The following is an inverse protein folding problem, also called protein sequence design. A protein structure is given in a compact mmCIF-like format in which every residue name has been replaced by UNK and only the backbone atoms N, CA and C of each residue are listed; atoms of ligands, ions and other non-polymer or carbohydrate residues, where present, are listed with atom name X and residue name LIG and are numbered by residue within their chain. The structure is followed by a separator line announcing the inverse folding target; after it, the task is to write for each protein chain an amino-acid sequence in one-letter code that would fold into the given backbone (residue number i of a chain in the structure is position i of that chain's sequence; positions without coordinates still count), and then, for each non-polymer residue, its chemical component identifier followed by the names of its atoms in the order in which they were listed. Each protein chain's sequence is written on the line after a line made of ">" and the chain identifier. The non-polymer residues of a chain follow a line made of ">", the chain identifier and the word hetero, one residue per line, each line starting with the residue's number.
data_IF_112909810303
#
_entry.id   IF_112909810303
#
_cell.length_a   1.000
_cell.length_b   1.000
_cell.length_c   1.000
_cell.angle_alpha   90.00
_cell.angle_beta   90.00
_cell.angle_gamma   90.00
#
_symmetry.space_group_name_H-M   'P 1'
#
loop_
_entity.id
_entity.type
_entity.pdbx_description
1 polymer ?
#
# COMPACT_ATOMS: atom_id res chain seq x y z
N UNK A 1 70.08 72.44 12.21
CA UNK A 1 70.44 72.10 11.61
C UNK A 1 70.69 71.03 11.09
N UNK A 2 70.22 70.71 9.59
CA UNK A 2 70.28 69.01 8.48
C UNK A 2 71.29 68.14 9.38
N UNK A 3 70.22 66.99 9.16
CA UNK A 3 70.94 66.02 8.23
C UNK A 3 72.36 64.78 8.96
N UNK A 4 71.40 63.43 9.17
CA UNK A 4 71.52 62.77 8.33
C UNK A 4 73.11 61.57 8.22
N UNK A 5 73.09 60.70 9.36
CA UNK A 5 73.82 59.30 8.62
C UNK A 5 72.82 57.84 8.93
N UNK A 6 73.14 57.21 7.98
CA UNK A 6 71.97 55.49 7.93
C UNK A 6 73.43 55.12 8.93
N UNK A 7 72.99 53.57 9.02
CA UNK A 7 72.65 52.11 8.51
C UNK A 7 72.69 51.07 9.43
N UNK A 8 72.31 50.43 8.39
CA UNK A 8 72.23 49.25 8.56
C UNK A 8 71.27 48.10 9.15
N UNK A 9 70.88 47.87 8.37
CA UNK A 9 69.56 46.86 8.19
C UNK A 9 70.19 45.80 8.45
N UNK A 10 69.71 44.81 10.23
CA UNK A 10 69.15 43.32 10.40
C UNK A 10 68.40 42.06 9.95
N UNK A 11 68.50 42.20 9.12
CA UNK A 11 66.83 41.02 8.09
C UNK A 11 66.87 39.51 9.34
N UNK A 12 65.72 39.68 9.91
CA UNK A 12 65.81 38.09 10.82
C UNK A 12 64.45 37.37 9.65
N UNK A 13 65.33 36.50 8.70
CA UNK A 13 64.15 35.59 8.60
C UNK A 13 63.06 34.96 10.17
N UNK A 14 61.95 35.17 9.86
CA UNK A 14 61.07 34.33 10.72
C UNK A 14 60.77 33.16 9.83
N UNK A 15 61.61 31.62 9.96
CA UNK A 15 60.93 30.57 9.66
C UNK A 15 59.27 30.80 10.08
N UNK A 16 57.76 30.50 9.43
CA UNK A 16 56.34 30.68 9.67
C UNK A 16 56.19 29.37 9.28
N UNK A 17 56.29 27.94 9.92
CA UNK A 17 55.93 26.67 9.84
C UNK A 17 54.36 26.30 9.03
N UNK A 18 54.50 26.07 7.91
CA UNK A 18 53.21 26.43 7.09
C UNK A 18 52.21 24.45 7.83
N UNK A 19 51.83 24.15 8.58
CA UNK A 19 50.85 23.05 9.25
C UNK A 19 50.29 23.50 8.24
N UNK A 20 50.32 21.92 7.35
CA UNK A 20 48.95 21.97 6.29
C UNK A 20 48.07 20.97 6.71
N UNK A 21 46.72 21.50 7.48
CA UNK A 21 45.75 21.06 7.62
C UNK A 21 45.35 20.15 6.53
N UNK A 22 45.53 18.74 6.85
CA UNK A 22 45.02 17.63 5.55
C UNK A 22 43.82 17.57 5.98
N UNK A 23 42.40 18.26 5.61
CA UNK A 23 41.24 17.74 5.06
C UNK A 23 41.34 16.58 4.84
N UNK A 24 40.98 15.54 6.12
CA UNK A 24 40.65 13.99 5.62
C UNK A 24 38.80 14.14 5.24
N UNK A 25 38.42 14.80 3.83
CA UNK A 25 37.21 14.00 3.43
C UNK A 25 37.50 11.98 3.84
N UNK A 26 37.05 11.64 4.50
CA UNK A 26 36.28 10.67 4.43
C UNK A 26 35.14 10.57 3.26
N UNK A 27 35.46 9.91 2.72
CA UNK A 27 34.42 9.59 1.68
C UNK A 27 33.65 8.40 2.25
N UNK A 28 32.13 8.72 3.00
CA UNK A 28 31.56 7.51 3.56
C UNK A 28 30.90 7.69 2.12
N UNK A 29 31.53 6.57 1.43
CA UNK A 29 30.41 5.78 0.40
C UNK A 29 29.64 4.73 1.17
N UNK A 30 28.55 5.73 2.18
CA UNK A 30 27.36 5.33 2.47
C UNK A 30 26.49 5.21 0.84
N UNK A 31 26.42 3.64 0.76
CA UNK A 31 25.39 3.57 -0.57
C UNK A 31 23.84 4.01 -0.21
N UNK A 32 23.48 5.16 -0.51
CA UNK A 32 22.42 5.59 -0.34
C UNK A 32 21.12 4.53 0.35
N UNK A 33 20.31 4.09 1.18
CA UNK A 33 19.60 3.07 1.64
C UNK A 33 18.68 3.30 0.33
N UNK A 34 18.25 1.53 -0.01
CA UNK A 34 16.95 1.88 -0.69
C UNK A 34 16.18 2.69 -0.33
N UNK A 35 14.95 3.40 -1.20
CA UNK A 35 14.30 4.31 -1.54
C UNK A 35 12.92 3.25 -1.16
N UNK A 36 12.48 3.86 -0.60
CA UNK A 36 11.14 3.05 0.17
C UNK A 36 9.93 3.31 -0.77
N UNK A 37 9.57 1.83 -1.09
CA UNK A 37 8.84 1.45 -2.81
C UNK A 37 7.33 2.62 -2.12
N UNK A 38 7.34 2.58 -0.63
CA UNK A 38 5.83 3.69 -0.64
C UNK A 38 6.13 5.40 -0.79
N UNK A 39 5.38 5.84 -1.45
CA UNK A 39 5.01 7.30 -1.97
C UNK A 39 3.70 7.81 -0.82
N UNK A 40 4.01 8.82 -0.59
CA UNK A 40 2.81 9.70 -0.47
C UNK A 40 1.48 9.76 -1.22
N UNK A 41 0.60 9.01 -0.68
CA UNK A 41 -0.81 9.39 -1.87
C UNK A 41 -1.77 9.89 -1.57
N UNK A 42 -1.97 10.75 -0.07
CA UNK A 42 -2.67 11.02 0.94
C UNK A 42 -2.29 11.60 1.76
N UNK A 43 -2.90 13.07 2.15
CA UNK A 43 -2.74 13.49 3.97
C UNK A 43 -4.30 14.25 4.51
N UNK A 44 -4.08 14.10 5.55
CA UNK A 44 -5.38 14.30 6.25
C UNK A 44 -5.16 14.85 7.60
N UNK A 45 -5.64 16.60 7.48
CA UNK A 45 -5.14 17.31 9.00
C UNK A 45 -6.13 17.40 9.67
N UNK A 46 -6.14 17.27 10.95
CA UNK A 46 -7.13 17.25 11.78
C UNK A 46 -6.87 18.71 12.54
N UNK A 47 -8.01 18.82 13.62
CA UNK A 47 -7.70 19.62 14.31
C UNK A 47 -6.76 19.75 15.27
N UNK A 48 -6.08 21.53 14.93
CA UNK A 48 -4.96 21.09 15.94
C UNK A 48 -3.79 20.66 15.66
N UNK A 49 -3.54 20.52 14.30
CA UNK A 49 -2.79 20.20 13.28
C UNK A 49 -1.96 18.77 13.60
N UNK A 50 -2.40 17.45 13.74
CA UNK A 50 -2.54 16.36 13.45
C UNK A 50 -2.60 16.66 12.33
N UNK A 51 -1.44 15.18 11.53
CA UNK A 51 -1.69 14.80 10.47
C UNK A 51 -1.62 13.46 10.08
N UNK A 52 -2.23 12.82 9.87
CA UNK A 52 -2.21 11.67 8.95
C UNK A 52 -1.66 11.77 7.96
N UNK A 53 -0.39 11.10 7.25
CA UNK A 53 0.58 11.12 6.05
C UNK A 53 0.12 9.40 5.87
N UNK A 54 -0.62 9.22 4.55
CA UNK A 54 -0.67 7.81 3.98
C UNK A 54 -0.36 7.76 2.83
N UNK A 55 0.66 6.65 3.12
CA UNK A 55 1.60 6.16 2.00
C UNK A 55 1.19 4.36 1.35
N UNK A 56 1.41 4.42 0.08
CA UNK A 56 1.36 3.39 -0.26
C UNK A 56 2.14 2.98 -1.67
N UNK A 57 2.21 2.02 -2.74
CA UNK A 57 3.23 1.61 -3.35
C UNK A 57 2.45 2.83 -5.14
N UNK A 58 1.09 2.74 -5.13
CA UNK A 58 0.49 2.99 -6.08
C UNK A 58 -1.10 3.78 -5.14
N UNK A 59 -1.26 4.74 -6.19
CA UNK A 59 -2.21 5.70 -5.89
C UNK A 59 -3.63 4.87 -5.59
N UNK A 60 -4.70 5.12 -5.30
CA UNK A 60 -5.99 4.16 -4.54
C UNK A 60 -6.79 3.59 -6.07
N UNK A 61 -6.62 2.48 -5.78
CA UNK A 61 -6.95 1.29 -7.01
C UNK A 61 -8.36 0.66 -6.87
N UNK A 62 -8.60 -0.16 -7.49
CA UNK A 62 -9.56 -1.29 -7.36
C UNK A 62 -8.72 -2.34 -6.58
N UNK A 63 -9.86 -3.40 -5.62
CA UNK A 63 -8.94 -4.56 -5.82
C UNK A 63 -7.87 -4.40 -4.05
N UNK A 64 -6.83 -4.77 -3.85
CA UNK A 64 -6.47 -4.20 -2.47
C UNK A 64 -5.16 -3.36 -2.45
N UNK A 65 -5.24 -2.22 -1.56
CA UNK A 65 -4.23 -1.54 -1.19
C UNK A 65 -3.44 -1.67 0.07
N UNK A 66 -2.43 -1.97 0.54
CA UNK A 66 -1.58 -2.00 1.25
C UNK A 66 -0.90 -0.03 1.64
N UNK A 67 -1.96 0.06 3.00
CA UNK A 67 -1.51 1.06 3.09
C UNK A 67 -0.52 1.95 4.77
N UNK A 68 0.74 2.32 4.37
CA UNK A 68 1.48 2.84 5.45
C UNK A 68 0.80 4.18 5.92
N UNK A 69 0.92 4.60 7.32
CA UNK A 69 0.14 5.66 8.18
C UNK A 69 1.31 6.01 9.07
N UNK A 70 1.58 7.40 8.58
CA UNK A 70 2.67 8.32 9.36
C UNK A 70 2.02 9.45 10.13
N UNK A 71 1.71 9.27 11.79
CA UNK A 71 0.82 10.29 12.11
C UNK A 71 1.96 11.67 12.64
N UNK A 72 1.76 12.53 12.29
CA UNK A 72 2.91 13.78 12.72
C UNK A 72 1.52 14.86 12.96
N UNK A 73 2.71 15.85 14.17
CA UNK A 73 2.22 16.78 14.82
C UNK A 73 2.60 18.19 14.13
N UNK A 74 2.12 19.15 14.05
CA UNK A 74 2.67 20.33 13.29
C UNK A 74 4.05 20.72 13.37
N UNK A 75 4.99 20.71 13.82
CA UNK A 75 6.16 20.42 13.98
C UNK A 75 6.86 19.29 13.20
N UNK A 76 6.00 18.47 12.65
CA UNK A 76 6.64 17.28 11.92
C UNK A 76 7.12 16.35 12.96
N UNK A 77 7.23 16.04 14.29
CA UNK A 77 7.38 14.91 14.89
C UNK A 77 6.14 14.21 15.04
N UNK A 78 6.42 13.21 15.77
CA UNK A 78 5.41 11.85 15.85
C UNK A 78 4.27 12.19 16.94
N UNK A 79 3.11 11.85 16.30
CA UNK A 79 2.02 12.47 17.18
C UNK A 79 1.56 11.40 18.15
N UNK A 80 1.87 11.49 19.82
CA UNK A 80 1.98 10.44 20.47
C UNK A 80 0.23 10.58 21.43
N UNK A 81 -0.28 11.51 21.14
CA UNK A 81 -1.93 11.33 21.84
C UNK A 81 -2.71 10.50 21.50
N UNK A 82 -2.61 10.07 20.07
CA UNK A 82 -3.64 8.82 19.94
C UNK A 82 -2.38 7.63 20.14
N UNK A 83 -3.33 6.51 20.26
CA UNK A 83 -2.99 5.15 20.22
C UNK A 83 -3.56 4.05 19.46
N UNK A 84 -4.29 5.01 18.61
CA UNK A 84 -4.48 3.92 17.26
C UNK A 84 -5.32 5.12 16.06
N UNK A 85 -5.75 4.07 14.73
CA UNK A 85 -6.22 4.89 13.38
C UNK A 85 -7.50 3.58 13.32
N UNK A 86 -8.36 4.46 12.71
CA UNK A 86 -9.36 3.80 12.15
C UNK A 86 -9.48 4.48 11.03
N UNK A 87 -9.86 3.54 9.59
CA UNK A 87 -9.86 4.09 8.43
C UNK A 87 -11.49 3.56 8.15
N UNK A 88 -12.12 4.78 7.58
CA UNK A 88 -13.69 4.21 7.04
C UNK A 88 -14.02 4.94 6.04
N UNK A 89 -13.62 4.34 4.57
CA UNK A 89 -14.10 4.81 3.15
C UNK A 89 -15.06 4.75 2.92
N UNK A 90 -15.76 5.60 2.07
CA UNK A 90 -17.66 6.14 2.16
C UNK A 90 -17.60 6.11 0.61
N UNK A 91 -18.23 5.37 -0.22
CA UNK A 91 -18.68 5.54 -1.81
C UNK A 91 -19.94 6.02 -1.24
N UNK A 92 -20.41 7.52 -2.27
CA UNK A 92 -21.64 7.83 -2.28
C UNK A 92 -21.77 7.88 -3.72
N UNK A 93 -23.49 6.93 -4.40
CA UNK A 93 -22.62 6.71 -5.47
C UNK A 93 -24.54 7.86 -6.27
N UNK A 94 -24.00 8.01 -7.39
CA UNK A 94 -25.02 9.10 -8.30
C UNK A 94 -26.67 9.14 -8.18
N UNK A 95 -26.90 7.88 -7.47
CA UNK A 95 -28.06 7.76 -7.06
C UNK A 95 -28.57 7.75 -5.69
N UNK A 96 -27.38 8.58 -4.80
CA UNK A 96 -27.26 8.90 -3.23
C UNK A 96 -27.46 7.23 -2.74
N UNK A 97 -27.04 6.61 -2.69
CA UNK A 97 -27.39 5.26 -2.11
C UNK A 97 -25.62 5.08 -1.32
N UNK A 98 -25.20 4.79 -0.56
CA UNK A 98 -23.75 5.03 0.22
C UNK A 98 -23.36 3.25 0.66
N UNK A 99 -22.18 3.18 0.19
CA UNK A 99 -21.27 1.30 0.75
C UNK A 99 -20.34 2.15 1.28
N UNK A 100 -19.26 0.96 1.84
CA UNK A 100 -18.13 0.88 2.48
C UNK A 100 -17.64 0.08 1.23
N UNK A 101 -16.29 -0.37 1.76
CA UNK A 101 -15.70 -1.52 2.18
C UNK A 101 -14.90 -2.36 2.94
N UNK A 102 -14.01 -3.71 2.54
CA UNK A 102 -13.55 -3.93 3.36
C UNK A 102 -12.31 -3.34 4.22
N UNK A 103 -12.33 -3.28 4.68
CA UNK A 103 -10.59 -2.74 5.84
C UNK A 103 -10.41 -3.54 6.90
N UNK A 104 -8.70 -4.01 6.74
CA UNK A 104 -8.07 -4.43 7.32
C UNK A 104 -7.56 -3.02 8.54
N UNK A 105 -7.99 -3.22 9.73
CA UNK A 105 -8.04 -1.58 10.24
C UNK A 105 -6.25 -1.47 10.97
N UNK A 106 -5.72 -0.30 10.72
CA UNK A 106 -4.23 0.24 11.14
C UNK A 106 -4.14 -0.53 12.51
N UNK A 107 -2.47 -1.61 12.66
CA UNK A 107 -2.21 -1.50 13.60
C UNK A 107 -1.02 -0.58 13.78
N UNK A 108 -0.62 -0.31 15.01
CA UNK A 108 0.73 0.16 15.66
C UNK A 108 1.96 -0.58 14.66
N UNK A 109 2.98 -0.07 14.27
CA UNK A 109 4.26 -1.10 14.31
C UNK A 109 5.18 -0.35 15.29
N UNK A 110 6.57 -1.31 15.03
CA UNK A 110 7.83 -1.18 16.00
C UNK A 110 8.08 0.28 15.93
N UNK A 111 7.84 0.95 14.95
CA UNK A 111 8.00 2.64 14.76
C UNK A 111 6.60 3.77 15.58
N UNK A 112 7.47 4.11 15.89
CA UNK A 112 6.09 5.09 17.27
C UNK A 112 5.50 6.04 15.96
N UNK A 113 3.89 6.37 16.40
CA UNK A 113 3.57 6.91 15.41
C UNK A 113 3.09 6.56 13.65
N UNK A 114 3.93 5.18 13.37
CA UNK A 114 3.81 4.33 12.28
C UNK A 114 2.18 3.25 12.31
N UNK A 115 1.52 3.09 11.68
CA UNK A 115 0.82 2.23 11.41
C UNK A 115 0.60 1.83 10.35
N UNK A 116 0.19 0.12 10.47
CA UNK A 116 -0.18 -0.83 8.95
C UNK A 116 -1.48 -0.89 8.60
N UNK A 117 -2.06 -0.87 7.71
CA UNK A 117 -3.37 -1.50 7.16
C UNK A 117 -3.74 -1.51 5.76
N UNK A 118 -4.78 -1.99 5.42
CA UNK A 118 -4.92 -2.51 4.18
C UNK A 118 -6.49 -2.02 3.46
N UNK A 119 -7.00 -1.32 2.59
CA UNK A 119 -8.59 -1.40 2.31
C UNK A 119 -8.41 -2.33 0.88
N UNK A 120 -9.96 -2.87 0.92
CA UNK A 120 -9.96 -3.95 -0.65
C UNK A 120 -11.42 -3.03 -1.57
N UNK A 121 -11.20 -2.02 -2.01
CA UNK A 121 -11.97 -1.10 -3.14
C UNK A 121 -12.85 -2.29 -4.39
N UNK A 122 -13.49 -2.46 -4.08
CA UNK A 122 -14.79 -3.11 -4.90
C UNK A 122 -14.97 -2.52 -6.38
N UNK A 123 -14.95 -1.24 -6.02
CA UNK A 123 -15.37 -0.54 -7.46
C UNK A 123 -14.76 0.81 -7.75
N UNK A 124 -14.23 1.81 -8.83
CA UNK A 124 -13.61 2.57 -8.69
C UNK A 124 -14.51 4.09 -8.65
N UNK A 125 -13.76 5.44 -8.03
CA UNK A 125 -14.72 6.59 -8.01
C UNK A 125 -14.87 7.18 -9.47
N UNK A 126 -15.81 7.43 -10.12
CA UNK A 126 -16.02 8.11 -11.09
C UNK A 126 -17.33 9.00 -11.61
N UNK A 127 -17.16 10.38 -12.47
CA UNK A 127 -18.24 10.86 -12.76
C UNK A 127 -19.77 10.54 -13.03
N UNK A 128 -19.70 9.25 -13.24
CA UNK A 128 -21.11 8.78 -13.63
C UNK A 128 -21.09 7.78 -12.79
N UNK A 129 -20.22 7.78 -12.31
CA UNK A 129 -20.67 6.14 -10.70
C UNK A 129 -20.72 6.45 -9.81
N UNK A 130 -20.38 7.55 -9.22
CA UNK A 130 -20.05 8.30 -7.71
C UNK A 130 -18.72 8.59 -7.26
N UNK A 131 -18.47 9.15 -5.89
CA UNK A 131 -17.16 9.42 -5.55
C UNK A 131 -16.85 8.63 -3.80
N UNK A 132 -15.75 8.82 -3.75
CA UNK A 132 -15.03 7.73 -2.30
C UNK A 132 -14.84 9.37 -1.54
N UNK A 133 -14.70 8.60 -0.95
CA UNK A 133 -14.22 9.74 0.85
C UNK A 133 -13.52 8.87 1.65
N UNK A 134 -12.75 9.47 2.30
CA UNK A 134 -11.75 8.45 3.42
C UNK A 134 -12.10 9.47 4.74
N UNK A 135 -12.90 8.70 5.79
CA UNK A 135 -13.22 8.94 7.06
C UNK A 135 -11.93 8.41 7.82
N UNK A 136 -10.65 9.40 8.60
CA UNK A 136 -10.14 8.77 9.31
C UNK A 136 -10.34 9.25 10.81
N UNK A 137 -10.40 8.04 11.83
CA UNK A 137 -9.95 8.37 13.43
C UNK A 137 -9.03 8.28 13.78
N UNK A 138 -8.79 9.24 14.54
CA UNK A 138 -7.35 9.55 15.72
C UNK A 138 -8.10 8.32 17.02
N UNK A 139 -7.57 7.17 17.65
CA UNK A 139 -8.08 6.47 18.78
C UNK A 139 -7.32 6.76 19.66
N UNK A 140 -7.82 7.13 20.95
CA UNK A 140 -7.53 6.92 22.08
C UNK A 140 -8.03 6.24 22.99
N UNK A 141 -7.49 5.25 23.71
CA UNK A 141 -8.24 4.43 24.98
C UNK A 141 -9.52 3.69 24.30
N UNK A 142 -9.72 3.28 23.16
CA UNK A 142 -10.73 2.52 22.48
C UNK A 142 -11.46 3.48 22.10
N UNK A 143 -11.67 5.13 22.56
CA UNK A 143 -12.81 6.32 21.98
C UNK A 143 -12.30 6.66 20.96
N UNK A 144 -13.35 7.77 19.87
CA UNK A 144 -12.36 8.63 18.64
C UNK A 144 -11.78 10.12 20.02
N UNK A 145 -11.00 10.16 19.23
CA UNK A 145 -9.98 11.43 20.28
C UNK A 145 -10.20 12.51 19.13
N UNK A 146 -10.01 11.98 17.51
CA UNK A 146 -10.62 13.20 16.76
C UNK A 146 -11.00 12.26 15.10
N UNK A 147 -11.69 12.91 14.65
CA UNK A 147 -11.31 12.42 13.00
C UNK A 147 -11.77 13.51 11.99
N UNK A 148 -11.74 13.25 11.01
CA UNK A 148 -11.58 14.41 9.95
C UNK A 148 -11.81 13.40 8.91
N UNK A 149 -12.85 13.76 7.57
CA UNK A 149 -13.50 13.06 6.17
C UNK A 149 -12.73 13.76 5.43
N UNK A 150 -11.81 13.72 3.80
CA UNK A 150 -11.99 13.97 2.57
C UNK A 150 -12.02 13.16 1.90
N UNK A 151 -12.27 13.94 0.52
CA UNK A 151 -12.51 13.05 -0.57
C UNK A 151 -11.24 12.52 -1.33
N UNK A 152 -11.34 11.39 -1.78
CA UNK A 152 -10.15 10.23 -2.73
C UNK A 152 -10.57 10.29 -3.77
N UNK A 153 -9.37 9.85 -4.86
CA UNK A 153 -9.57 9.76 -5.76
C UNK A 153 -9.28 7.69 -6.11
N UNK A 154 -10.11 7.13 -6.21
CA UNK A 154 -9.90 5.33 -6.34
C UNK A 154 -10.03 5.31 -8.04
N UNK A 155 -9.33 4.80 -8.25
CA UNK A 155 -8.66 4.33 -9.85
C UNK A 155 -9.32 2.87 -10.09
N UNK A 156 -9.69 2.86 -11.59
CA UNK A 156 -9.93 1.36 -12.00
C UNK A 156 -8.58 0.77 -11.98
N UNK A 157 -8.21 -0.40 -11.65
CA UNK A 157 -6.73 -1.18 -12.17
C UNK A 157 -7.12 -1.88 -13.60
N UNK A 158 -6.80 -0.79 -14.47
CA UNK A 158 -6.88 -1.84 -15.33
C UNK A 158 -5.74 -2.58 -16.20
N UNK A 159 -5.77 -3.74 -16.45
CA UNK A 159 -4.66 -4.58 -17.45
C UNK A 159 -4.73 -5.01 -18.62
N UNK A 160 -3.78 -5.03 -19.64
CA UNK A 160 -3.78 -5.43 -20.80
C UNK A 160 -4.58 -7.31 -21.10
N UNK A 161 -5.82 -7.33 -21.70
CA UNK A 161 -5.73 -8.72 -21.48
C UNK A 161 -7.18 -8.64 -23.27
N UNK A 162 -6.09 -9.89 -24.08
CA UNK A 162 -6.91 -9.55 -25.64
C UNK A 162 -6.95 -8.50 -26.09
N UNK A 163 -6.04 -7.56 -26.01
CA UNK A 163 -5.56 -6.25 -26.85
C UNK A 163 -6.69 -5.16 -26.21
N UNK A 164 -7.49 -5.88 -24.96
CA UNK A 164 -8.84 -5.04 -24.43
C UNK A 164 -8.21 -4.24 -23.16
N UNK A 165 -8.33 -3.06 -22.69
CA UNK A 165 -8.38 -2.88 -21.38
C UNK A 165 -9.42 -3.85 -19.93
N UNK A 166 -8.96 -4.32 -19.56
CA UNK A 166 -9.67 -5.17 -17.91
C UNK A 166 -9.76 -4.92 -17.03
N UNK A 167 -10.48 -4.69 -15.81
CA UNK A 167 -10.62 -3.67 -14.56
C UNK A 167 -10.98 -5.03 -13.66
N UNK A 168 -10.07 -5.91 -13.67
CA UNK A 168 -10.39 -7.61 -12.73
C UNK A 168 -9.30 -8.07 -11.69
N UNK A 169 -8.95 -6.32 -10.50
CA UNK A 169 -8.03 -6.84 -9.88
C UNK A 169 -9.35 -7.02 -8.44
N UNK A 170 -9.97 -7.33 -8.57
CA UNK A 170 -10.92 -7.78 -7.29
C UNK A 170 -12.33 -8.52 -7.82
N UNK A 171 -12.74 -9.48 -7.10
CA UNK A 171 -13.96 -10.21 -7.64
C UNK A 171 -15.12 -10.06 -6.50
N UNK A 172 -16.24 -9.19 -7.36
CA UNK A 172 -17.69 -9.52 -6.76
C UNK A 172 -18.45 -10.13 -7.21
N UNK A 173 -18.86 -11.12 -6.19
CA UNK A 173 -20.51 -12.19 -6.89
C UNK A 173 -21.38 -11.91 -6.32
N UNK A 174 -22.27 -12.22 -6.75
CA UNK A 174 -23.66 -12.37 -6.02
C UNK A 174 -24.11 -13.73 -6.06
N UNK A 175 -24.02 -14.45 -4.97
CA UNK A 175 -24.17 -16.06 -4.62
C UNK A 175 -25.62 -16.63 -3.78
N UNK A 176 -26.24 -17.63 -4.24
CA UNK A 176 -27.54 -17.44 -3.77
C UNK A 176 -28.08 -16.85 -2.73
N UNK A 177 -27.76 -15.11 -2.88
CA UNK A 177 -28.60 -13.76 -2.43
C UNK A 177 -27.51 -13.56 -1.62
N UNK A 178 -26.39 -13.54 -1.71
CA UNK A 178 -25.21 -13.59 -0.48
C UNK A 178 -23.77 -12.82 -1.47
N UNK A 179 -23.60 -11.40 -1.11
CA UNK A 179 -22.40 -10.76 -1.96
C UNK A 179 -21.25 -11.08 -1.59
N UNK A 180 -19.99 -11.24 -2.16
CA UNK A 180 -18.83 -11.62 -1.72
C UNK A 180 -18.36 -10.82 -2.21
N UNK A 181 -16.99 -10.69 -1.80
CA UNK A 181 -15.56 -9.81 -1.79
C UNK A 181 -14.36 -10.32 -2.37
N UNK A 182 -13.65 -10.79 -3.05
CA UNK A 182 -12.31 -11.53 -2.96
C UNK A 182 -11.46 -10.53 -3.60
N UNK A 183 -10.12 -9.99 -2.88
CA UNK A 183 -9.26 -9.56 -3.57
C UNK A 183 -7.33 -9.90 -3.24
N UNK A 184 -7.17 -10.02 -4.30
CA UNK A 184 -5.13 -10.17 -4.15
C UNK A 184 -4.04 -9.26 -3.83
N UNK A 185 -3.06 -9.54 -3.33
CA UNK A 185 -2.03 -8.70 -3.17
C UNK A 185 -0.76 -9.84 -3.33
N UNK A 186 0.19 -9.58 -4.30
CA UNK A 186 1.62 -10.03 -4.58
C UNK A 186 2.32 -9.71 -2.97
N UNK A 187 2.61 -10.05 -2.06
CA UNK A 187 3.60 -9.89 -0.99
C UNK A 187 4.63 -9.52 -0.47
N UNK A 188 5.48 -9.41 -2.39
CA UNK A 188 6.60 -8.85 -2.81
C UNK A 188 6.72 -7.64 -3.51
N UNK A 189 5.31 -7.17 -3.42
CA UNK A 189 4.57 -5.95 -4.24
C UNK A 189 4.38 -5.93 -5.71
N UNK A 190 5.60 -6.58 -5.99
CA UNK A 190 5.64 -6.79 -7.63
C UNK A 190 5.57 -8.22 -8.42
N UNK A 191 5.16 -8.32 -9.67
CA UNK A 191 4.96 -9.66 -9.96
C UNK A 191 6.55 -10.02 -10.72
N UNK A 192 7.04 -11.33 -10.79
CA UNK A 192 8.35 -11.61 -11.54
C UNK A 192 7.90 -13.07 -11.94
N UNK A 193 8.84 -13.50 -12.78
CA UNK A 193 8.94 -14.50 -13.06
C UNK A 193 8.94 -15.52 -11.61
N UNK A 194 8.73 -17.08 -12.29
CA UNK A 194 8.75 -17.96 -10.60
C UNK A 194 8.05 -17.73 -9.88
N UNK A 195 8.24 -17.87 -8.39
CA UNK A 195 7.02 -17.47 -7.48
C UNK A 195 7.12 -16.58 -6.54
N UNK A 196 5.91 -16.24 -6.85
CA UNK A 196 5.35 -14.71 -6.29
C UNK A 196 4.49 -15.04 -4.98
N UNK A 197 4.31 -15.32 -3.97
CA UNK A 197 3.98 -14.94 -2.51
C UNK A 197 2.92 -14.72 -2.81
N UNK A 198 1.38 -15.04 -2.88
CA UNK A 198 0.57 -14.20 -2.59
C UNK A 198 -0.57 -14.02 -1.47
N UNK A 199 -1.33 -13.09 -1.03
CA UNK A 199 -2.33 -13.03 -0.43
C UNK A 199 -3.90 -12.82 -1.14
N UNK A 200 -4.70 -13.93 -0.94
CA UNK A 200 -6.04 -13.93 -1.18
C UNK A 200 -6.93 -13.06 0.28
N UNK A 201 -8.10 -12.10 -0.02
CA UNK A 201 -8.56 -11.43 1.00
C UNK A 201 -10.00 -12.53 0.57
N UNK A 202 -10.74 -12.65 1.20
CA UNK A 202 -12.43 -12.83 1.49
C UNK A 202 -13.73 -12.40 2.26
N UNK A 203 -14.09 -12.15 1.69
CA UNK A 203 -15.75 -11.35 2.68
C UNK A 203 -16.92 -11.64 2.00
N UNK A 204 -17.83 -11.38 2.84
CA UNK A 204 -19.11 -11.34 2.76
C UNK A 204 -19.44 -10.24 3.23
N UNK A 205 -20.37 -9.31 2.40
CA UNK A 205 -20.97 -7.81 2.32
C UNK A 205 -22.55 -8.36 3.54
N UNK A 206 -22.59 -8.28 4.63
CA UNK A 206 -23.48 -8.64 5.55
C UNK A 206 -24.36 -7.12 5.51
N UNK A 207 -24.22 -6.12 4.49
CA UNK A 207 -24.67 -4.97 4.78
C UNK A 207 -23.92 -4.00 3.84
N UNK A 208 -24.42 -2.50 4.03
CA UNK A 208 -23.89 -1.64 2.84
C UNK A 208 -22.70 -1.46 3.36
N UNK A 209 -22.17 -1.14 4.94
CA UNK A 209 -20.99 -1.12 5.61
C UNK A 209 -19.97 -2.39 6.30
N UNK A 210 -20.62 -3.22 5.96
CA UNK A 210 -20.87 -4.75 6.96
C UNK A 210 -19.44 -5.76 5.99
N UNK A 211 -18.32 -6.16 6.50
CA UNK A 211 -17.60 -6.79 5.61
C UNK A 211 -17.65 -8.34 6.91
N UNK A 212 -18.10 -9.33 6.52
CA UNK A 212 -17.67 -10.26 7.53
C UNK A 212 -16.48 -10.83 7.15
N UNK A 213 -15.26 -11.34 7.41
CA UNK A 213 -14.36 -12.03 6.64
C UNK A 213 -14.82 -13.49 6.75
N UNK A 214 -13.98 -13.97 5.75
CA UNK A 214 -14.79 -15.87 6.10
C UNK A 214 -13.34 -16.67 5.67
N UNK A 215 -13.88 -17.41 7.14
CA UNK A 215 -12.64 -17.94 7.72
C UNK A 215 -12.03 -19.71 7.31
N UNK A 216 -12.91 -20.18 6.54
CA UNK A 216 -13.21 -22.12 6.52
C UNK A 216 -13.58 -22.02 5.13
N UNK A 217 -12.78 -21.41 4.03
CA UNK A 217 -12.65 -21.48 2.35
C UNK A 217 -11.50 -22.54 2.54
N UNK A 218 -11.73 -23.05 1.28
CA UNK A 218 -10.95 -24.13 0.29
C UNK A 218 -10.74 -22.92 -0.82
N UNK A 219 -9.59 -22.77 -0.96
CA UNK A 219 -9.70 -21.98 -2.02
C UNK A 219 -8.29 -22.69 -3.30
N UNK A 220 -8.62 -23.06 -4.40
CA UNK A 220 -7.48 -23.21 -5.21
C UNK A 220 -7.45 -22.01 -6.33
N UNK A 221 -5.91 -22.27 -6.41
CA UNK A 221 -5.02 -21.21 -7.52
C UNK A 221 -4.48 -21.94 -8.75
N UNK A 222 -5.01 -21.71 -9.86
CA UNK A 222 -4.11 -21.67 -11.02
C UNK A 222 -3.61 -20.76 -11.72
N UNK A 223 -2.73 -20.62 -12.40
CA UNK A 223 -2.29 -19.36 -12.97
C UNK A 223 -2.42 -19.76 -14.65
N UNK A 224 -2.96 -18.98 -15.45
CA UNK A 224 -2.87 -19.23 -16.83
C UNK A 224 -2.80 -17.43 -17.32
N UNK A 225 -1.74 -18.11 -18.81
CA UNK A 225 -1.54 -16.71 -19.51
C UNK A 225 -2.31 -17.22 -20.70
N UNK A 226 -3.39 -16.23 -21.04
CA UNK A 226 -4.36 -15.83 -21.98
C UNK A 226 -3.69 -15.78 -23.30
N UNK A 227 -2.42 -14.98 -23.52
CA UNK A 227 -1.76 -14.68 -25.08
C UNK A 227 -1.65 -15.96 -25.55
N UNK A 228 -1.24 -16.98 -24.80
CA UNK A 228 -0.11 -18.09 -25.00
C UNK A 228 -1.29 -19.46 -24.86
N UNK A 229 -2.10 -19.09 -24.39
CA UNK A 229 -3.02 -20.36 -24.11
C UNK A 229 -2.65 -21.31 -22.51
N UNK A 230 -1.81 -21.09 -22.27
CA UNK A 230 -0.73 -21.89 -21.20
C UNK A 230 -0.96 -21.73 -19.68
N UNK A 231 -0.57 -22.69 -18.97
CA UNK A 231 -0.77 -22.41 -17.43
C UNK A 231 0.77 -22.74 -17.24
N UNK A 232 0.76 -22.74 -15.93
CA UNK A 232 2.47 -22.56 -15.09
C UNK A 232 2.18 -23.71 -13.98
N UNK A 233 3.11 -24.23 -13.57
CA UNK A 233 2.84 -25.11 -12.75
C UNK A 233 2.56 -24.32 -11.02
N UNK A 234 1.46 -24.55 -10.39
CA UNK A 234 1.08 -24.27 -9.39
C UNK A 234 1.44 -23.78 -8.21
N UNK A 235 1.66 -22.63 -7.12
CA UNK A 235 2.65 -22.26 -6.13
C UNK A 235 1.73 -23.49 -5.09
N UNK A 236 1.97 -22.69 -3.97
CA UNK A 236 1.20 -22.96 -2.47
C UNK A 236 -0.26 -22.87 -2.50
N UNK A 237 -0.87 -23.50 -2.46
CA UNK A 237 -2.18 -23.86 -2.33
C UNK A 237 -2.61 -22.12 -0.88
N UNK A 238 -3.18 -21.84 -0.89
CA UNK A 238 -3.72 -20.24 0.23
C UNK A 238 -3.97 -21.14 1.72
N UNK A 239 -3.46 -20.42 2.60
CA UNK A 239 -4.14 -21.37 3.61
C UNK A 239 -4.78 -20.00 5.05
N UNK A 240 -5.73 -19.79 5.68
CA UNK A 240 -6.28 -19.68 6.15
C UNK A 240 -5.68 -18.46 7.67
N UNK A 241 -5.49 -17.71 7.55
CA UNK A 241 -4.59 -16.72 8.52
C UNK A 241 -4.79 -16.20 9.56
N UNK A 242 -6.49 -16.43 9.42
CA UNK A 242 -7.07 -15.17 10.08
C UNK A 242 -7.54 -13.71 9.45
N UNK A 243 -8.93 -13.36 9.66
CA UNK A 243 -9.35 -12.24 9.18
C UNK A 243 -10.14 -12.21 7.89
N UNK A 244 -10.18 -13.62 7.03
CA UNK A 244 -10.42 -13.84 5.90
C UNK A 244 -9.26 -14.03 5.12
N UNK A 245 -7.80 -13.56 5.42
CA UNK A 245 -6.68 -13.77 4.48
C UNK A 245 -6.28 -15.05 4.51
N UNK A 246 -6.06 -15.28 2.84
CA UNK A 246 -5.72 -16.66 2.76
C UNK A 246 -3.87 -16.44 2.53
N UNK A 247 -2.94 -16.93 2.36
CA UNK A 247 -1.83 -16.87 1.98
C UNK A 247 -1.22 -18.18 1.65
N UNK A 248 -0.21 -18.05 0.34
CA UNK A 248 -0.12 -19.20 -0.79
C UNK A 248 0.56 -18.46 -1.99
N UNK A 249 1.32 -19.33 -2.67
CA UNK A 249 1.75 -18.82 -3.72
C UNK A 249 1.35 -18.97 -5.09
N UNK A 250 1.77 -18.26 -6.19
CA UNK A 250 1.46 -18.38 -7.73
C UNK A 250 2.77 -18.40 -8.31
N UNK A 251 2.62 -19.36 -9.43
CA UNK A 251 3.92 -19.27 -10.43
C UNK A 251 3.79 -18.75 -11.88
N UNK A 252 4.49 -17.77 -12.13
CA UNK A 252 4.69 -17.18 -13.55
C UNK A 252 6.12 -17.74 -14.45
N UNK A 253 5.71 -18.46 -15.44
CA UNK A 253 6.77 -19.28 -16.28
C UNK A 253 7.43 -18.04 -16.91
N UNK A 254 6.85 -16.67 -17.13
CA UNK A 254 7.32 -15.79 -18.38
C UNK A 254 6.66 -14.50 -17.80
N UNK A 255 6.96 -13.34 -18.39
CA UNK A 255 6.24 -12.26 -18.20
C UNK A 255 4.93 -11.88 -19.34
N UNK A 256 4.31 -11.04 -19.27
CA UNK A 256 3.25 -10.93 -19.91
C UNK A 256 1.70 -11.34 -18.93
N UNK A 257 0.77 -11.40 -19.78
CA UNK A 257 -0.46 -10.85 -18.92
C UNK A 257 -0.99 -12.14 -18.55
N UNK A 258 -1.26 -12.67 -17.22
CA UNK A 258 -1.57 -13.62 -16.38
C UNK A 258 -3.14 -13.57 -16.01
N UNK A 259 -3.74 -14.70 -15.73
CA UNK A 259 -4.75 -14.65 -14.90
C UNK A 259 -4.17 -15.86 -13.79
N UNK A 260 -4.83 -15.25 -12.62
CA UNK A 260 -4.90 -15.73 -11.48
C UNK A 260 -6.15 -16.51 -10.94
N UNK A 261 -6.62 -17.92 -11.71
CA UNK A 261 -7.98 -18.24 -11.63
C UNK A 261 -8.33 -18.50 -10.15
N UNK A 262 -9.02 -18.59 -9.52
CA UNK A 262 -9.86 -19.47 -8.41
C UNK A 262 -10.71 -20.22 -8.79
N UNK A 263 -10.57 -21.74 -7.65
CA UNK A 263 -11.88 -22.32 -7.69
C UNK A 263 -12.03 -22.29 -6.00
N UNK A 264 -13.14 -21.89 -5.42
CA UNK A 264 -13.84 -21.75 -3.99
C UNK A 264 -14.76 -22.70 -3.69
N UNK A 265 -14.27 -23.02 -2.24
CA UNK A 265 -15.61 -23.82 -1.50
C UNK A 265 -15.47 -23.13 -0.41
N UNK A 266 -16.84 -23.00 -0.11
CA UNK A 266 -16.85 -22.80 1.79
C UNK A 266 -17.34 -24.03 2.40
N UNK A 267 -16.66 -24.77 3.15
CA UNK A 267 -16.60 -26.39 3.22
C UNK A 267 -16.38 -26.96 2.23
N UNK A 268 -17.62 -27.74 1.67
CA UNK A 268 -17.69 -28.98 0.94
C UNK A 268 -18.25 -28.18 -0.48
N UNK A 269 -19.37 -27.18 -0.43
CA UNK A 269 -20.25 -26.46 -1.43
C UNK A 269 -19.35 -25.13 -1.96
N UNK A 270 -19.59 -25.59 -3.57
CA UNK A 270 -18.86 -24.73 -4.50
C UNK A 270 -19.41 -23.36 -4.44
N UNK A 271 -18.18 -22.62 -4.19
CA UNK A 271 -19.34 -20.71 -4.07
C UNK A 271 -18.80 -20.32 -5.36
N UNK A 272 -17.45 -20.77 -5.95
CA UNK A 272 -17.48 -20.73 -7.35
C UNK A 272 -16.77 -20.93 -8.13
N UNK A 273 -16.31 -21.44 -9.59
CA UNK A 273 -15.11 -21.86 -10.67
C UNK A 273 -14.90 -20.98 -11.62
N UNK A 274 -13.63 -21.38 -11.54
CA UNK A 274 -12.71 -20.35 -13.01
C UNK A 274 -13.29 -19.14 -13.24
N UNK A 275 -13.40 -18.23 -11.73
CA UNK A 275 -13.46 -16.59 -11.25
C UNK A 275 -11.96 -16.36 -11.31
N UNK A 276 -11.29 -15.10 -11.78
CA UNK A 276 -10.02 -15.14 -11.81
C UNK A 276 -9.77 -13.45 -11.86
N UNK A 277 -8.51 -12.86 -11.33
CA UNK A 277 -7.80 -11.98 -10.82
C UNK A 277 -7.19 -11.66 -12.26
N UNK A 278 -6.61 -10.81 -13.09
CA UNK A 278 -5.68 -10.07 -13.95
C UNK A 278 -4.90 -9.56 -13.50
N UNK A 279 -3.51 -9.99 -13.91
CA UNK A 279 -2.41 -8.92 -13.77
C UNK A 279 -1.66 -9.25 -15.31
N UNK A 280 -0.34 -8.14 -15.00
CA UNK A 280 0.52 -8.10 -16.18
C UNK A 280 1.58 -7.12 -15.79
N UNK A 281 2.76 -8.05 -16.32
CA UNK A 281 4.64 -7.63 -16.05
C UNK A 281 5.36 -7.41 -17.16
N UNK A 282 6.18 -7.26 -16.94
CA UNK A 282 7.13 -7.02 -17.68
C UNK A 282 8.75 -7.22 -17.23
#
# INVERSE_FOLDING_TARGET
>A
MNRLTNSQTAIKIFVLAFVSLLWSCSSDNEDPAPESPYKLIHSIVFPNKAVAFIHATEDYRTGYNKLVIELKDSGNKAYTEADGIMLSPVMTMNSGMKHGCPVYQPTSTTKTGTFEGAIVFQMPGMPDMGSWEMKVSLMKNGAVLRENTTPISVKNKMMDYKNQQEGKAVIVRRIDGKNYVFGYHLTNDEAKVGNNPLLITAHRMDGHFDFTPLTDLDVNISPFMPSMGHGAPEGTKPAHKGEGKYEGSVNFSMTGDWQIKLNVKENEDLLFDDEAFYLEFN
#
